data_IF_279749358315
#
_entry.id   IF_279749358315
#
_cell.length_a   1.000
_cell.length_b   1.000
_cell.length_c   1.000
_cell.angle_alpha   90.00
_cell.angle_beta   90.00
_cell.angle_gamma   90.00
#
_symmetry.space_group_name_H-M   'P 1'
#
loop_
_entity.id
_entity.type
_entity.pdbx_description
1 polymer ?
#
# COMPACT_ATOMS: atom_id res chain seq x y z
N UNK A 1 12.24 -51.57 26.95
CA UNK A 1 11.75 -50.51 25.88
C UNK A 1 10.45 -49.50 26.50
N UNK A 2 10.91 -47.97 26.23
CA UNK A 2 9.84 -47.18 26.52
C UNK A 2 9.25 -47.10 25.56
N UNK A 3 7.61 -47.01 25.72
CA UNK A 3 6.82 -46.27 25.07
C UNK A 3 7.03 -44.75 25.41
N UNK A 4 6.97 -44.11 24.01
CA UNK A 4 7.04 -42.80 23.62
C UNK A 4 5.70 -42.43 22.73
N UNK A 5 4.47 -42.59 23.40
CA UNK A 5 3.44 -41.70 23.16
C UNK A 5 3.41 -39.76 22.87
N UNK A 6 3.44 -39.93 21.51
CA UNK A 6 3.12 -38.81 20.64
C UNK A 6 1.49 -38.35 20.76
N UNK A 7 1.39 -37.33 21.68
CA UNK A 7 0.24 -36.08 21.65
C UNK A 7 -0.35 -36.11 20.64
N UNK A 8 -1.54 -36.33 20.02
CA UNK A 8 -2.15 -35.26 19.53
C UNK A 8 -2.22 -34.23 19.70
N UNK A 9 -1.77 -32.86 19.15
CA UNK A 9 -2.04 -31.93 19.01
C UNK A 9 -3.68 -31.83 18.79
N UNK A 10 -4.71 -30.94 19.38
CA UNK A 10 -6.30 -31.03 19.22
C UNK A 10 -6.16 -29.75 18.33
N UNK A 11 -6.87 -29.98 17.49
CA UNK A 11 -7.39 -29.04 16.62
C UNK A 11 -8.13 -27.94 17.09
N UNK A 12 -8.38 -28.11 18.00
CA UNK A 12 -8.90 -27.00 18.52
C UNK A 12 -8.37 -25.82 19.54
N UNK A 13 -7.19 -26.39 19.61
CA UNK A 13 -5.83 -25.57 20.51
C UNK A 13 -5.20 -24.43 19.06
N UNK A 14 -5.37 -24.42 18.14
CA UNK A 14 -5.28 -23.65 17.16
C UNK A 14 -5.75 -22.93 16.48
N UNK A 15 -7.35 -23.23 16.66
CA UNK A 15 -8.13 -21.92 16.11
C UNK A 15 -8.51 -21.26 17.40
N UNK A 16 -7.98 -21.19 19.00
CA UNK A 16 -8.48 -20.57 20.13
C UNK A 16 -7.25 -19.87 20.07
N UNK A 17 -5.73 -20.37 19.59
CA UNK A 17 -4.59 -19.46 19.60
C UNK A 17 -5.23 -18.31 18.43
N UNK A 18 -5.24 -18.49 16.95
CA UNK A 18 -5.86 -17.39 16.36
C UNK A 18 -6.79 -16.42 16.06
N UNK A 19 -7.57 -16.85 17.37
CA UNK A 19 -8.80 -15.81 17.46
C UNK A 19 -7.73 -15.09 18.77
N UNK A 20 -7.20 -15.48 19.37
CA UNK A 20 -6.45 -14.64 20.87
C UNK A 20 -5.29 -13.91 20.26
N UNK A 21 -4.60 -14.05 19.14
CA UNK A 21 -3.33 -13.50 18.66
C UNK A 21 -3.91 -12.15 17.64
N UNK A 22 -4.99 -12.19 17.07
CA UNK A 22 -5.78 -11.25 16.44
C UNK A 22 -6.57 -9.90 17.43
N UNK A 23 -6.88 -10.49 18.46
CA UNK A 23 -7.37 -9.86 19.74
C UNK A 23 -6.14 -8.82 20.50
N UNK A 24 -5.18 -9.60 20.58
CA UNK A 24 -3.73 -9.28 21.01
C UNK A 24 -3.09 -7.86 20.37
N UNK A 25 -2.93 -8.07 19.16
CA UNK A 25 -2.91 -7.11 17.96
C UNK A 25 -3.68 -5.99 18.29
N UNK A 26 -4.67 -6.17 18.13
CA UNK A 26 -6.01 -5.08 18.17
C UNK A 26 -5.75 -4.06 19.71
N UNK A 27 -5.97 -4.89 20.75
CA UNK A 27 -5.67 -4.25 22.16
C UNK A 27 -4.18 -3.73 22.35
N UNK A 28 -3.13 -4.53 21.41
CA UNK A 28 -1.90 -3.44 21.67
C UNK A 28 -2.14 -1.83 21.56
N UNK A 29 -2.59 -1.88 19.34
CA UNK A 29 -3.05 -0.87 18.86
C UNK A 29 -4.25 0.20 20.20
N UNK A 30 -4.99 -0.29 20.59
CA UNK A 30 -5.91 0.47 21.28
C UNK A 30 -5.18 1.31 22.63
N UNK A 31 -4.14 0.27 23.25
CA UNK A 31 -3.21 0.54 24.50
C UNK A 31 -2.43 1.75 23.97
N UNK A 32 -1.36 1.53 22.55
CA UNK A 32 -1.25 2.85 21.74
C UNK A 32 -1.66 3.98 22.08
N UNK A 33 -3.11 4.00 21.04
CA UNK A 33 -3.64 5.26 21.19
C UNK A 33 -4.21 5.69 22.74
N UNK A 34 -4.15 4.98 24.08
CA UNK A 34 -5.01 5.74 24.84
C UNK A 34 -3.64 5.88 25.41
N UNK A 35 -2.48 5.72 25.46
CA UNK A 35 -0.80 6.32 25.71
C UNK A 35 -0.96 7.64 25.07
N UNK A 36 -1.02 7.72 23.51
CA UNK A 36 -1.15 9.16 22.65
C UNK A 36 -1.88 10.29 23.56
N UNK A 37 -3.49 9.82 23.07
CA UNK A 37 -4.12 10.48 24.68
C UNK A 37 -3.82 11.08 25.84
N UNK A 38 -2.90 10.20 26.41
CA UNK A 38 -2.43 10.60 27.79
C UNK A 38 -1.31 11.43 27.48
N UNK A 39 -0.69 11.40 26.77
CA UNK A 39 0.62 12.02 25.79
C UNK A 39 0.19 14.08 25.34
N UNK A 40 -1.00 13.81 25.12
CA UNK A 40 -1.33 15.22 24.71
C UNK A 40 -2.26 15.58 25.80
N UNK A 41 -2.91 14.67 26.70
CA UNK A 41 -3.63 15.76 27.61
C UNK A 41 -2.20 16.38 28.38
N UNK A 42 -1.40 15.66 28.89
CA UNK A 42 0.07 15.75 29.50
C UNK A 42 0.84 17.08 28.96
N UNK A 43 0.94 17.04 27.53
CA UNK A 43 1.48 18.12 26.71
C UNK A 43 0.84 19.55 26.95
N UNK A 44 -0.76 19.47 26.63
CA UNK A 44 -1.40 20.83 27.29
C UNK A 44 -1.30 21.35 28.25
N UNK A 45 -1.07 20.14 29.50
CA UNK A 45 -0.15 20.44 31.20
C UNK A 45 0.56 21.34 30.95
N UNK A 46 1.81 20.91 29.92
CA UNK A 46 3.40 21.20 29.95
C UNK A 46 3.24 22.73 29.30
N UNK A 47 2.63 23.11 28.31
CA UNK A 47 2.01 24.29 27.73
C UNK A 47 1.87 25.07 28.29
N UNK A 48 0.92 24.96 29.36
CA UNK A 48 0.30 25.92 30.36
C UNK A 48 1.43 26.45 31.62
N UNK A 49 1.93 25.49 31.89
CA UNK A 49 3.15 25.72 32.67
C UNK A 49 3.98 26.53 32.08
N UNK A 50 4.54 25.98 30.92
CA UNK A 50 5.76 27.31 30.32
C UNK A 50 5.11 28.71 30.04
N UNK A 51 3.74 28.78 29.78
CA UNK A 51 3.26 30.39 29.42
C UNK A 51 3.08 30.88 31.02
N UNK A 52 2.95 30.24 32.10
CA UNK A 52 3.15 30.89 33.51
C UNK A 52 4.15 31.02 33.77
N UNK A 53 5.30 30.26 33.40
CA UNK A 53 6.49 30.34 34.04
C UNK A 53 6.94 31.90 33.15
N UNK A 54 6.78 31.91 31.95
CA UNK A 54 7.19 33.31 30.87
C UNK A 54 6.27 34.53 31.48
N UNK A 55 5.16 34.42 31.95
CA UNK A 55 4.31 35.89 32.34
C UNK A 55 5.07 35.81 34.06
N UNK A 56 5.77 34.92 34.70
CA UNK A 56 6.36 34.95 35.85
C UNK A 56 7.53 35.93 35.61
N UNK A 57 8.39 35.34 35.45
CA UNK A 57 9.88 35.37 34.42
C UNK A 57 9.55 37.13 33.74
N UNK A 58 8.65 37.50 33.13
CA UNK A 58 8.47 38.77 32.87
C UNK A 58 8.71 39.94 33.92
N UNK A 59 7.20 39.53 34.54
CA UNK A 59 6.83 40.07 36.03
C UNK A 59 8.36 40.55 37.00
N UNK A 60 9.59 39.19 37.20
CA UNK A 60 10.56 39.37 37.72
C UNK A 60 11.87 40.19 37.26
N UNK A 61 11.58 40.55 35.91
CA UNK A 61 12.15 41.45 34.79
C UNK A 61 11.86 42.40 35.45
N UNK A 62 10.48 43.18 35.26
CA UNK A 62 10.06 44.30 35.71
C UNK A 62 10.48 44.80 37.00
N UNK A 63 10.34 43.80 38.36
CA UNK A 63 11.04 43.83 39.54
C UNK A 63 12.32 44.10 39.73
N UNK A 64 13.52 44.43 38.68
CA UNK A 64 14.94 43.92 38.88
C UNK A 64 15.10 43.14 39.38
N UNK A 65 14.48 41.76 39.21
CA UNK A 65 14.81 40.28 39.74
C UNK A 65 15.67 39.86 39.23
N UNK A 66 16.65 40.15 38.33
CA UNK A 66 17.25 39.57 37.09
C UNK A 66 17.58 37.57 37.49
N UNK A 67 18.45 37.65 38.86
CA UNK A 67 18.61 36.03 39.31
C UNK A 67 17.52 35.25 39.33
N UNK A 68 16.18 35.90 40.06
CA UNK A 68 15.20 35.17 39.97
C UNK A 68 14.55 34.59 38.63
N UNK A 69 14.62 35.90 37.58
CA UNK A 69 14.06 35.78 36.29
C UNK A 69 14.50 34.61 35.94
N UNK A 70 15.83 34.52 35.55
CA UNK A 70 17.21 33.65 34.72
C UNK A 70 17.06 32.25 35.68
N UNK A 71 16.27 31.77 36.99
CA UNK A 71 16.04 30.58 37.42
C UNK A 71 14.63 30.11 36.83
N UNK A 72 13.99 30.86 36.58
CA UNK A 72 12.29 30.95 35.62
C UNK A 72 12.43 30.75 34.82
N UNK A 73 13.41 31.03 33.64
CA UNK A 73 13.60 30.63 32.20
C UNK A 73 14.34 29.46 32.36
N UNK A 74 15.18 28.94 33.06
CA UNK A 74 15.69 27.93 32.72
C UNK A 74 14.89 26.70 32.97
N UNK A 75 14.30 26.69 34.12
CA UNK A 75 12.81 25.85 34.18
C UNK A 75 11.65 25.85 33.22
N UNK A 76 11.14 26.90 32.53
CA UNK A 76 10.79 27.02 30.98
C UNK A 76 11.57 26.59 30.19
N UNK A 77 12.74 26.49 29.84
CA UNK A 77 13.50 25.28 28.90
C UNK A 77 13.72 24.18 29.35
N UNK A 78 13.19 23.82 30.42
CA UNK A 78 12.94 22.16 31.02
C UNK A 78 11.80 21.48 30.53
N UNK A 79 10.75 22.90 30.46
CA UNK A 79 9.59 22.17 30.26
C UNK A 79 9.37 22.21 28.77
N UNK A 80 10.06 23.15 28.03
CA UNK A 80 10.21 22.74 26.41
C UNK A 80 10.89 21.78 26.04
N UNK A 81 12.23 21.40 26.52
CA UNK A 81 12.73 20.00 25.88
C UNK A 81 11.69 18.93 26.63
N UNK A 82 11.31 18.90 27.58
CA UNK A 82 9.97 18.01 27.65
C UNK A 82 8.69 17.63 27.26
N UNK A 83 8.26 18.90 26.60
CA UNK A 83 7.07 19.42 24.99
C UNK A 83 8.25 18.03 23.92
N UNK A 84 8.95 18.57 23.77
CA UNK A 84 10.49 17.88 22.74
C UNK A 84 9.94 16.13 22.50
N UNK A 85 10.53 15.68 24.16
CA UNK A 85 10.00 14.48 24.65
C UNK A 85 9.08 13.65 24.26
N UNK A 86 7.90 14.62 24.63
CA UNK A 86 6.42 13.88 24.90
C UNK A 86 5.65 13.46 22.78
N UNK A 87 6.28 14.78 22.24
CA UNK A 87 6.37 15.09 20.63
C UNK A 87 7.24 13.56 20.02
N UNK A 88 8.63 13.48 20.40
CA UNK A 88 9.31 12.31 20.04
C UNK A 88 8.80 10.80 20.40
N UNK A 89 8.27 10.52 21.74
CA UNK A 89 6.99 9.59 22.40
C UNK A 89 6.25 9.28 21.80
N UNK A 90 5.20 10.23 20.96
CA UNK A 90 4.35 9.89 20.44
C UNK A 90 4.58 9.60 18.71
N UNK A 91 5.10 10.12 17.92
CA UNK A 91 5.77 9.67 17.23
C UNK A 91 5.92 7.87 16.84
N UNK A 92 7.01 8.23 18.18
CA UNK A 92 7.35 6.25 18.19
C UNK A 92 6.13 5.37 18.30
N UNK A 93 4.75 5.97 19.03
CA UNK A 93 3.66 5.29 19.27
C UNK A 93 2.58 5.18 18.20
N UNK A 94 2.76 6.37 17.33
CA UNK A 94 1.94 5.94 16.24
C UNK A 94 3.27 5.10 14.93
N UNK A 95 4.14 5.02 15.38
CA UNK A 95 5.26 3.81 14.28
C UNK A 95 4.96 2.77 14.45
N UNK A 96 4.46 2.24 15.93
CA UNK A 96 4.48 1.40 16.45
C UNK A 96 2.69 0.78 16.04
N UNK A 97 2.05 1.67 15.87
CA UNK A 97 0.84 1.37 15.31
C UNK A 97 0.75 0.93 14.08
N UNK A 98 0.97 1.33 13.04
CA UNK A 98 1.78 1.33 11.52
C UNK A 98 2.46 -0.10 11.29
N UNK A 99 3.75 -0.15 12.60
CA UNK A 99 3.91 -1.78 12.27
C UNK A 99 3.23 -2.73 13.01
N UNK A 100 2.42 -2.73 13.67
CA UNK A 100 1.02 -3.51 13.81
C UNK A 100 0.57 -3.88 13.39
N UNK A 101 -0.39 -2.76 12.85
CA UNK A 101 -1.23 -2.90 11.18
C UNK A 101 -0.60 -3.81 10.22
N UNK A 102 0.96 -3.82 9.84
CA UNK A 102 1.56 -4.15 9.04
C UNK A 102 1.63 -6.27 9.60
N UNK A 103 2.16 -6.13 10.61
CA UNK A 103 2.39 -7.38 11.82
C UNK A 103 0.74 -8.27 11.04
N UNK A 104 0.04 -7.70 11.64
CA UNK A 104 -1.47 -8.07 11.02
C UNK A 104 -1.80 -8.28 9.66
N UNK A 105 -1.26 -7.90 8.15
CA UNK A 105 -1.77 -8.14 6.69
C UNK A 105 -0.51 -9.22 6.58
N UNK A 106 0.90 -9.44 7.42
CA UNK A 106 2.10 -10.24 7.52
C UNK A 106 1.09 -11.58 7.60
N UNK A 107 0.54 -11.51 9.11
CA UNK A 107 -0.31 -12.77 9.61
C UNK A 107 -1.23 -13.25 8.75
N UNK A 108 -2.09 -12.63 8.10
CA UNK A 108 -3.27 -12.74 7.49
C UNK A 108 -2.82 -13.77 6.19
N UNK A 109 -1.62 -13.01 5.50
CA UNK A 109 -0.35 -13.91 4.22
C UNK A 109 -0.05 -15.07 4.44
N UNK A 110 1.08 -15.25 5.91
CA UNK A 110 1.50 -16.42 6.40
C UNK A 110 0.26 -17.37 7.01
N UNK A 111 -0.91 -17.00 7.38
CA UNK A 111 -2.09 -18.06 7.17
C UNK A 111 -2.65 -18.28 6.08
N UNK A 112 -2.65 -17.43 4.83
CA UNK A 112 -3.22 -18.10 3.52
C UNK A 112 -2.44 -19.08 2.78
N UNK A 113 -0.88 -18.68 3.08
CA UNK A 113 -0.01 -19.84 2.37
C UNK A 113 -0.03 -21.04 3.47
N UNK A 114 -0.38 -21.14 4.82
CA UNK A 114 0.08 -22.36 5.63
C UNK A 114 -1.11 -22.88 5.07
N UNK A 115 -2.25 -22.07 4.83
CA UNK A 115 -3.72 -22.87 3.87
C UNK A 115 -3.24 -23.83 3.14
N UNK A 116 -2.28 -23.20 2.14
CA UNK A 116 -2.48 -23.25 0.70
C UNK A 116 -1.54 -24.88 0.63
N UNK A 117 -0.61 -24.39 1.40
CA UNK A 117 1.06 -25.41 1.58
C UNK A 117 0.01 -27.02 2.45
N UNK A 118 -0.95 -26.75 3.13
CA UNK A 118 -1.55 -28.07 3.71
C UNK A 118 -2.62 -28.54 2.50
N UNK A 119 -2.96 -27.87 2.25
CA UNK A 119 -4.20 -28.31 0.93
C UNK A 119 -3.21 -29.05 -0.26
N UNK A 120 -2.33 -28.41 -0.71
CA UNK A 120 -1.35 -28.95 -1.81
C UNK A 120 -0.93 -30.09 -0.81
N UNK A 121 -0.40 -30.13 0.47
CA UNK A 121 0.46 -31.96 1.10
C UNK A 121 -1.27 -32.45 1.30
N UNK A 122 -2.13 -32.35 1.42
CA UNK A 122 -3.36 -33.47 1.47
C UNK A 122 -3.56 -33.83 -0.13
N UNK A 123 -3.64 -32.54 -1.07
CA UNK A 123 -3.95 -33.65 -2.38
C UNK A 123 -2.61 -34.09 -2.59
N UNK A 124 -1.32 -33.77 -2.55
CA UNK A 124 -0.25 -35.10 -2.81
C UNK A 124 -0.81 -36.45 -2.14
N UNK A 125 -0.80 -36.28 -0.89
CA UNK A 125 -1.07 -37.40 -0.17
C UNK A 125 -2.14 -38.13 -0.83
N UNK A 126 -3.43 -37.95 -1.24
CA UNK A 126 -4.68 -38.58 -1.83
C UNK A 126 -3.67 -38.97 -3.23
N UNK A 127 -3.53 -38.24 -3.80
CA UNK A 127 -2.60 -38.59 -5.35
C UNK A 127 -1.70 -39.84 -5.18
N UNK A 128 -1.29 -39.79 -3.75
CA UNK A 128 0.32 -40.67 -3.60
C UNK A 128 -0.20 -41.78 -3.19
N UNK A 129 -1.72 -42.19 -2.77
CA UNK A 129 -2.40 -43.07 -1.74
C UNK A 129 -2.89 -44.19 -2.52
N UNK A 130 -3.58 -43.10 -3.36
CA UNK A 130 -4.76 -44.31 -4.28
C UNK A 130 -4.25 -44.36 -5.90
N UNK A 131 -3.73 -43.63 -6.58
CA UNK A 131 -3.46 -43.78 -7.87
C UNK A 131 -2.22 -43.29 -8.84
N UNK A 132 -1.04 -42.92 -8.17
CA UNK A 132 0.41 -42.38 -8.94
C UNK A 132 1.00 -43.65 -9.93
N UNK A 133 0.96 -44.84 -9.72
CA UNK A 133 0.96 -45.84 -11.02
C UNK A 133 -0.09 -45.71 -11.89
N UNK A 134 -1.50 -45.61 -11.71
CA UNK A 134 -2.67 -45.71 -13.05
C UNK A 134 -2.60 -44.08 -13.51
N UNK A 135 -2.48 -43.27 -12.51
CA UNK A 135 -2.24 -41.79 -13.02
C UNK A 135 -0.70 -41.81 -14.03
N UNK A 136 -0.28 -41.97 -14.05
CA UNK A 136 1.14 -42.29 -14.35
C UNK A 136 1.20 -42.95 -15.93
N UNK A 137 0.47 -43.88 -15.33
CA UNK A 137 0.20 -44.50 -16.74
C UNK A 137 -0.79 -43.82 -17.98
N UNK A 138 -1.98 -42.94 -17.60
CA UNK A 138 -2.80 -42.29 -17.96
C UNK A 138 -2.41 -40.73 -18.29
N UNK A 139 -1.06 -40.41 -17.75
CA UNK A 139 -0.71 -39.08 -18.12
C UNK A 139 0.06 -39.34 -19.28
N UNK A 140 1.08 -40.65 -19.13
CA UNK A 140 1.95 -41.08 -20.61
C UNK A 140 0.73 -41.24 -21.59
N UNK A 141 -0.21 -41.59 -21.66
CA UNK A 141 -1.28 -42.24 -22.63
C UNK A 141 -2.04 -40.59 -22.91
N UNK A 142 -2.31 -39.66 -21.69
CA UNK A 142 -2.67 -38.66 -22.57
C UNK A 142 -1.41 -37.42 -22.87
N UNK A 143 -0.35 -37.98 -22.64
CA UNK A 143 0.77 -36.87 -23.70
C UNK A 143 0.85 -37.61 -24.82
N UNK A 144 0.78 -38.88 -24.89
CA UNK A 144 0.93 -39.58 -26.69
C UNK A 144 -0.49 -38.57 -27.08
N UNK A 145 -1.54 -38.75 -26.49
CA UNK A 145 -3.07 -38.19 -27.30
C UNK A 145 -2.56 -36.61 -27.77
N UNK A 146 -1.85 -35.98 -26.67
CA UNK A 146 -2.21 -34.80 -26.82
C UNK A 146 -0.91 -33.94 -27.49
N UNK A 147 -0.12 -35.17 -27.74
CA UNK A 147 0.81 -34.92 -29.08
C UNK A 147 0.25 -35.06 -30.70
N UNK A 148 -0.50 -36.50 -30.41
CA UNK A 148 -1.61 -36.75 -31.06
C UNK A 148 -2.58 -35.75 -31.69
N UNK A 149 -3.15 -35.09 -30.80
CA UNK A 149 -4.22 -34.07 -31.05
C UNK A 149 -3.19 -32.72 -31.65
N UNK A 150 -2.16 -32.31 -30.91
CA UNK A 150 -1.52 -31.39 -31.65
C UNK A 150 -1.08 -31.58 -33.13
N UNK A 151 -0.43 -32.56 -33.34
CA UNK A 151 -0.15 -32.59 -34.36
C UNK A 151 -1.61 -32.78 -35.76
N UNK A 152 -2.33 -32.78 -34.93
CA UNK A 152 -4.12 -32.74 -35.85
C UNK A 152 -4.49 -31.63 -35.25
N UNK A 153 -4.35 -30.85 -35.48
CA UNK A 153 -4.68 -28.97 -34.98
C UNK A 153 -3.83 -28.48 -35.78
N UNK A 154 -2.48 -28.72 -35.79
CA UNK A 154 -1.25 -28.10 -36.32
C UNK A 154 -1.41 -28.67 -38.00
N UNK A 155 -2.39 -29.51 -38.33
CA UNK A 155 -2.27 -29.66 -39.67
C UNK A 155 -3.59 -29.19 -39.84
N UNK A 156 -4.17 -28.46 -38.87
CA UNK A 156 -5.89 -27.99 -39.39
C UNK A 156 -5.61 -26.31 -39.74
N UNK A 157 -4.67 -25.74 -38.51
CA UNK A 157 -5.03 -24.12 -37.95
C UNK A 157 -4.02 -23.50 -39.07
N UNK A 158 -2.99 -24.10 -40.06
CA UNK A 158 -2.05 -23.23 -40.88
C UNK A 158 -2.65 -22.48 -42.21
N UNK A 159 -3.70 -23.20 -42.56
CA UNK A 159 -4.65 -22.60 -43.41
C UNK A 159 -5.81 -21.25 -43.67
N UNK A 160 -5.67 -20.51 -42.59
CA UNK A 160 -6.77 -19.79 -42.77
C UNK A 160 -5.97 -18.46 -41.80
N UNK A 161 -4.73 -17.98 -42.14
CA UNK A 161 -4.55 -16.61 -41.81
C UNK A 161 -4.40 -15.97 -43.45
N UNK A 162 -4.75 -14.77 -43.51
CA UNK A 162 -4.25 -14.28 -44.87
C UNK A 162 -2.78 -13.35 -44.57
N UNK A 163 -1.89 -13.87 -45.02
CA UNK A 163 -0.64 -13.13 -45.09
C UNK A 163 -0.64 -11.79 -45.35
N UNK A 164 -1.70 -11.40 -46.92
CA UNK A 164 -1.55 -9.92 -46.99
C UNK A 164 -2.44 -9.00 -45.90
N UNK A 165 -2.85 -9.60 -44.87
CA UNK A 165 -4.06 -9.01 -43.97
C UNK A 165 -2.62 -8.32 -43.14
N UNK A 166 -1.80 -9.15 -42.52
CA UNK A 166 -0.59 -8.99 -41.61
C UNK A 166 0.57 -8.00 -42.05
N UNK A 167 0.56 -8.23 -43.68
CA UNK A 167 1.85 -7.76 -44.02
C UNK A 167 1.25 -6.12 -44.59
N UNK A 168 0.41 -5.13 -44.03
CA UNK A 168 -0.72 -4.36 -44.46
C UNK A 168 -0.18 -3.97 -42.74
N UNK A 169 -0.64 -4.50 -41.41
CA UNK A 169 -0.56 -4.09 -40.48
C UNK A 169 1.11 -3.74 -39.83
N UNK A 170 2.12 -4.68 -40.36
CA UNK A 170 3.19 -4.96 -40.20
C UNK A 170 4.03 -3.11 -40.71
N UNK A 171 3.34 -2.86 -41.88
CA UNK A 171 4.20 -1.90 -42.74
C UNK A 171 3.60 -0.70 -41.80
N UNK A 172 2.09 -0.45 -41.76
CA UNK A 172 1.75 0.70 -41.15
C UNK A 172 2.21 0.72 -39.59
N UNK A 173 2.47 -0.19 -38.65
CA UNK A 173 3.59 -0.02 -37.51
C UNK A 173 4.90 0.66 -38.03
N UNK A 174 5.73 -0.05 -38.61
CA UNK A 174 6.86 0.82 -39.27
C UNK A 174 7.02 2.13 -39.70
N UNK A 175 5.59 2.79 -40.29
CA UNK A 175 5.63 4.10 -40.51
C UNK A 175 5.17 5.18 -39.40
N UNK A 176 4.33 4.46 -38.51
CA UNK A 176 4.26 5.07 -36.75
C UNK A 176 5.57 5.36 -36.70
N UNK A 177 7.02 4.38 -36.23
CA UNK A 177 8.03 4.34 -35.65
C UNK A 177 8.65 5.35 -36.10
N UNK A 178 8.72 5.50 -37.60
CA UNK A 178 9.39 6.14 -38.02
C UNK A 178 9.40 7.91 -38.16
N UNK A 179 8.00 8.21 -37.89
CA UNK A 179 7.42 9.31 -37.68
C UNK A 179 7.81 9.82 -36.46
N UNK A 180 7.59 9.06 -34.93
CA UNK A 180 8.00 9.27 -33.94
C UNK A 180 9.54 9.89 -33.59
N UNK A 181 10.77 8.77 -34.41
CA UNK A 181 12.10 9.07 -34.70
C UNK A 181 12.61 10.45 -35.53
N UNK A 182 11.60 11.06 -36.48
CA UNK A 182 11.75 12.32 -37.11
C UNK A 182 11.21 13.06 -35.45
N UNK A 183 10.17 13.36 -35.59
CA UNK A 183 9.96 14.15 -34.26
C UNK A 183 10.70 14.47 -33.21
N UNK A 184 11.58 13.48 -32.66
CA UNK A 184 12.62 13.43 -31.85
C UNK A 184 13.25 14.54 -32.68
N UNK A 185 13.88 14.64 -33.45
CA UNK A 185 15.02 14.66 -34.23
C UNK A 185 14.75 16.25 -34.86
N UNK A 186 13.61 17.01 -34.84
CA UNK A 186 13.50 18.22 -35.18
C UNK A 186 13.30 19.63 -34.27
N UNK A 187 13.27 18.81 -32.99
CA UNK A 187 13.48 19.96 -31.83
C UNK A 187 14.71 20.50 -31.76
N UNK A 188 15.95 20.30 -32.23
CA UNK A 188 17.17 20.82 -32.60
C UNK A 188 17.11 21.57 -33.79
N UNK A 189 16.90 22.57 -33.98
CA UNK A 189 17.84 24.33 -34.62
C UNK A 189 17.19 25.17 -34.11
N UNK A 190 17.80 26.33 -34.36
CA UNK A 190 17.12 27.92 -33.92
C UNK A 190 16.77 28.79 -34.95
N UNK A 191 15.71 29.51 -34.77
CA UNK A 191 15.37 31.48 -34.96
C UNK A 191 15.11 31.39 -36.49
N UNK A 192 13.99 31.73 -37.21
CA UNK A 192 13.20 32.12 -38.39
C UNK A 192 13.51 34.00 -38.10
N UNK A 193 13.88 34.43 -39.10
CA UNK A 193 13.55 35.85 -39.69
C UNK A 193 12.27 35.56 -40.05
N UNK A 194 11.49 37.26 -40.39
CA UNK A 194 10.19 37.48 -39.91
C UNK A 194 9.77 38.15 -41.95
N UNK A 195 8.63 38.40 -42.18
CA UNK A 195 8.01 39.46 -42.69
C UNK A 195 6.70 39.08 -42.53
N UNK A 196 5.85 40.02 -41.88
CA UNK A 196 5.28 41.28 -42.43
C UNK A 196 3.67 41.00 -42.92
N UNK A 197 3.03 41.12 -42.02
CA UNK A 197 2.30 42.05 -42.03
C UNK A 197 0.85 42.28 -41.29
N UNK A 198 0.30 43.43 -40.69
CA UNK A 198 -0.41 43.20 -39.20
C UNK A 198 -2.07 43.93 -40.17
N UNK A 199 -3.06 43.58 -38.98
CA UNK A 199 -4.41 44.44 -38.30
C UNK A 199 -4.49 44.34 -36.97
N UNK A 200 -4.31 45.02 -36.55
CA UNK A 200 -4.97 45.87 -35.03
C UNK A 200 -6.58 44.84 -34.63
N UNK A 201 -6.47 44.91 -33.65
CA UNK A 201 -7.26 45.37 -32.12
C UNK A 201 -7.72 44.85 -31.14
N UNK A 202 -6.76 45.35 -30.31
CA UNK A 202 -7.22 44.99 -28.65
C UNK A 202 -8.73 44.56 -27.99
N UNK A 203 -8.03 44.03 -26.92
CA UNK A 203 -8.52 43.89 -25.40
C UNK A 203 -9.81 43.36 -25.07
N UNK A 204 -9.87 42.80 -23.94
CA UNK A 204 -10.87 42.58 -22.85
C UNK A 204 -11.21 41.42 -23.12
N UNK A 205 -11.94 40.92 -21.47
CA UNK A 205 -11.98 40.60 -20.02
C UNK A 205 -12.56 39.81 -19.52
N UNK A 206 -12.17 39.08 -19.12
CA UNK A 206 -12.64 38.02 -17.70
C UNK A 206 -14.10 36.78 -17.93
N UNK A 207 -13.96 35.91 -18.02
CA UNK A 207 -15.07 35.82 -16.56
C UNK A 207 -15.04 34.06 -15.96
N UNK A 208 -15.10 33.57 -14.82
CA UNK A 208 -14.97 32.37 -14.28
C UNK A 208 -16.12 31.94 -13.93
N UNK A 209 -16.79 30.76 -13.73
CA UNK A 209 -17.42 30.12 -12.58
C UNK A 209 -17.70 28.87 -12.47
N UNK A 210 -17.52 27.80 -11.60
CA UNK A 210 -17.75 26.68 -11.16
C UNK A 210 -18.95 26.12 -11.39
N UNK A 211 -19.17 24.67 -11.16
CA UNK A 211 -19.84 23.50 -10.64
C UNK A 211 -20.12 22.70 -11.97
N UNK A 212 -20.39 20.95 -11.69
CA UNK A 212 -20.74 20.86 -10.53
C UNK A 212 -20.35 19.07 -10.45
N UNK A 213 -20.05 18.63 -9.28
CA UNK A 213 -19.64 16.99 -8.75
C UNK A 213 -21.06 16.90 -8.59
N UNK A 214 -20.94 15.41 -8.98
CA UNK A 214 -22.55 14.73 -8.79
C UNK A 214 -22.57 13.47 -9.82
N UNK A 215 -21.77 12.43 -9.85
CA UNK A 215 -21.64 11.37 -10.56
C UNK A 215 -21.34 10.03 -9.98
N UNK A 216 -20.03 9.86 -8.63
CA UNK A 216 -19.48 8.83 -8.51
C UNK A 216 -19.92 8.23 -6.99
N UNK A 217 -21.20 8.95 -6.49
CA UNK A 217 -21.43 7.96 -5.45
C UNK A 217 -22.51 6.84 -5.88
N UNK A 218 -23.28 6.72 -7.07
CA UNK A 218 -23.96 5.55 -6.97
C UNK A 218 -23.08 4.60 -7.64
N UNK A 219 -21.94 4.39 -8.11
CA UNK A 219 -21.20 3.26 -8.67
C UNK A 219 -20.66 2.52 -7.13
N UNK A 220 -20.19 3.35 -6.21
CA UNK A 220 -19.96 2.65 -5.02
C UNK A 220 -20.54 2.11 -4.37
N UNK A 221 -22.04 1.93 -4.27
CA UNK A 221 -23.43 1.44 -3.40
C UNK A 221 -23.09 0.00 -4.22
N UNK A 222 -23.04 -0.26 -5.47
CA UNK A 222 -23.07 -1.45 -6.34
C UNK A 222 -22.08 -2.25 -5.96
N UNK A 223 -21.04 -2.20 -5.81
CA UNK A 223 -19.63 -2.88 -5.34
C UNK A 223 -19.68 -3.57 -3.75
N UNK A 224 -20.63 -2.89 -2.85
CA UNK A 224 -20.76 -3.67 -1.50
C UNK A 224 -21.96 -4.27 -1.42
N UNK A 225 -22.62 -4.58 -2.47
CA UNK A 225 -23.77 -5.69 -2.45
C UNK A 225 -23.55 -7.01 -2.92
N UNK A 226 -22.52 -7.15 -3.51
CA UNK A 226 -22.33 -7.99 -4.42
C UNK A 226 -21.34 -8.93 -3.39
N UNK A 227 -20.96 -8.37 -2.20
CA UNK A 227 -19.82 -9.44 -1.35
C UNK A 227 -21.02 -9.50 -0.26
N UNK A 228 -22.24 -9.62 -0.12
CA UNK A 228 -22.90 -10.31 0.79
C UNK A 228 -23.92 -11.39 0.46
#
# INVERSE_FOLDING_TARGET
MRFWFGKKKNSSECIDNKKKNNDEIYKAILKNREAIDALEKKQVQVEKKIKQLEIEAKQKVEQNQMSNAKILLKRKKLYEQEIENILNNRLTLEDNMINLENMHLHKIAVNALSYAANTHKKLNNEINTQKVEKIIDTIQENKDIQEEINQALTFNLLNNVDDDEIDKELDLLKEQTMEEKLTAKVNKIPEVPRDSHPVHVKASEQLIDKTTEESDDEELKELIGEMT
#
